data_IF_739989682976
#
_entry.id   IF_739989682976
#
_cell.length_a   1.000
_cell.length_b   1.000
_cell.length_c   1.000
_cell.angle_alpha   90.00
_cell.angle_beta   90.00
_cell.angle_gamma   90.00
#
_symmetry.space_group_name_H-M   'P 1'
#
loop_
_entity.id
_entity.type
_entity.pdbx_description
1 polymer ?
#
# COMPACT_ATOMS: atom_id res chain seq x y z
N UNK A 1 -8.87 22.05 22.92
CA UNK A 1 -9.73 23.24 22.80
C UNK A 1 -10.95 23.44 24.42
N UNK A 2 -11.37 23.91 25.01
CA UNK A 2 -12.10 23.33 26.34
C UNK A 2 -13.21 24.41 26.06
N UNK A 3 -14.95 24.20 26.07
CA UNK A 3 -15.74 23.87 25.78
C UNK A 3 -15.98 25.43 26.78
N UNK A 4 -15.60 25.11 27.87
CA UNK A 4 -15.58 26.37 29.07
C UNK A 4 -14.68 27.79 28.52
N UNK A 5 -13.57 27.69 28.10
CA UNK A 5 -12.73 28.86 27.72
C UNK A 5 -13.03 29.27 26.89
N UNK A 6 -14.21 29.02 26.13
CA UNK A 6 -14.89 29.75 24.69
C UNK A 6 -16.27 30.63 24.85
N UNK A 7 -16.33 30.83 26.09
CA UNK A 7 -17.72 31.71 26.16
C UNK A 7 -18.41 32.08 25.53
N UNK A 8 -18.92 32.76 25.14
CA UNK A 8 -20.37 32.49 24.30
C UNK A 8 -20.30 31.97 23.40
N UNK A 9 -18.80 31.58 22.57
CA UNK A 9 -18.68 31.10 21.16
C UNK A 9 -19.09 29.54 21.10
N UNK A 10 -19.42 28.88 22.85
CA UNK A 10 -19.53 27.51 23.05
C UNK A 10 -20.94 27.08 22.92
N UNK A 11 -21.92 28.61 22.43
CA UNK A 11 -22.76 28.22 22.49
C UNK A 11 -23.14 28.26 20.41
N UNK A 12 -24.32 27.04 20.04
CA UNK A 12 -24.63 27.63 18.35
C UNK A 12 -25.53 28.25 18.52
N UNK A 13 -26.44 28.96 19.47
CA UNK A 13 -27.09 30.28 19.71
C UNK A 13 -26.47 31.68 18.80
N UNK A 14 -25.36 31.51 19.00
CA UNK A 14 -24.40 32.60 18.92
C UNK A 14 -24.23 32.96 17.35
N UNK A 15 -24.34 31.53 16.54
CA UNK A 15 -24.54 31.64 15.12
C UNK A 15 -25.48 32.36 14.14
N UNK A 16 -26.60 32.71 15.73
CA UNK A 16 -27.89 33.14 14.97
C UNK A 16 -27.96 34.29 15.73
N UNK A 17 -26.88 35.42 15.96
CA UNK A 17 -26.71 36.75 16.10
C UNK A 17 -25.90 37.68 15.24
N UNK A 18 -26.64 38.74 14.45
CA UNK A 18 -25.91 39.29 13.45
C UNK A 18 -26.19 40.83 13.99
N UNK A 19 -24.96 41.89 13.92
CA UNK A 19 -25.45 42.98 14.13
C UNK A 19 -25.92 43.50 15.29
N UNK A 20 -25.74 42.24 16.84
CA UNK A 20 -25.98 42.54 17.93
C UNK A 20 -27.61 42.00 17.94
N UNK A 21 -28.31 41.52 17.12
CA UNK A 21 -29.75 40.95 17.04
C UNK A 21 -30.01 39.79 16.94
N UNK A 22 -31.08 39.09 17.56
CA UNK A 22 -30.55 37.44 17.68
C UNK A 22 -32.35 36.82 16.70
N UNK A 23 -31.77 36.15 15.46
CA UNK A 23 -32.57 35.64 14.54
C UNK A 23 -33.38 34.38 15.06
N UNK A 24 -34.24 34.32 14.54
CA UNK A 24 -35.67 33.17 15.19
C UNK A 24 -34.70 31.88 15.66
N UNK A 25 -34.59 31.12 16.81
CA UNK A 25 -33.84 30.01 16.85
C UNK A 25 -34.70 28.82 17.03
N UNK A 26 -34.18 27.80 16.32
CA UNK A 26 -35.29 26.55 16.62
C UNK A 26 -35.84 26.23 17.85
N UNK A 27 -36.95 25.88 17.90
CA UNK A 27 -37.24 25.03 19.10
C UNK A 27 -36.90 24.03 19.74
N UNK A 28 -35.86 23.17 19.11
CA UNK A 28 -35.03 22.23 19.71
C UNK A 28 -33.46 22.85 19.69
N UNK A 29 -33.59 24.06 19.49
CA UNK A 29 -31.76 24.68 20.28
C UNK A 29 -31.22 23.69 21.27
N UNK A 30 -32.00 23.88 22.55
CA UNK A 30 -31.30 23.18 23.61
C UNK A 30 -30.42 22.09 23.48
N UNK A 31 -31.49 21.08 23.11
CA UNK A 31 -30.79 19.35 22.83
C UNK A 31 -30.09 19.38 21.54
N UNK A 32 -29.74 20.76 20.21
CA UNK A 32 -28.45 20.85 19.66
C UNK A 32 -27.53 21.12 20.37
N UNK A 33 -27.54 22.14 21.50
CA UNK A 33 -26.35 22.57 21.78
C UNK A 33 -25.77 21.53 22.64
N UNK A 34 -26.70 20.76 23.72
CA UNK A 34 -26.08 19.38 24.34
C UNK A 34 -25.79 18.68 23.90
N UNK A 35 -25.66 18.42 22.66
CA UNK A 35 -25.19 17.09 21.78
C UNK A 35 -24.25 17.31 21.18
N UNK A 36 -23.61 18.74 20.97
CA UNK A 36 -22.60 18.98 20.58
C UNK A 36 -21.78 19.41 21.46
N UNK A 37 -21.94 20.38 22.77
CA UNK A 37 -21.04 20.28 24.07
C UNK A 37 -20.65 18.41 24.50
N UNK A 38 -21.24 17.82 24.37
CA UNK A 38 -21.52 16.07 24.44
C UNK A 38 -20.48 15.90 23.44
N UNK A 39 -20.68 16.09 22.47
CA UNK A 39 -19.62 15.48 21.35
C UNK A 39 -18.15 16.30 21.41
N UNK A 40 -18.07 17.35 21.50
CA UNK A 40 -16.83 18.27 21.97
C UNK A 40 -15.94 18.09 22.62
N UNK A 41 -16.91 17.87 24.22
CA UNK A 41 -15.86 16.87 25.50
C UNK A 41 -15.74 15.90 25.65
N UNK A 42 -16.27 14.93 24.47
CA UNK A 42 -15.91 13.38 24.33
C UNK A 42 -14.65 13.91 23.78
N UNK A 43 -14.27 14.41 22.22
CA UNK A 43 -13.47 14.56 21.37
C UNK A 43 -12.19 15.22 21.96
N UNK A 44 -12.23 16.19 23.43
CA UNK A 44 -11.37 16.85 24.23
C UNK A 44 -10.77 15.39 24.93
N UNK A 45 -11.65 14.49 25.28
CA UNK A 45 -11.22 13.71 26.83
C UNK A 45 -10.48 12.22 25.68
N UNK A 46 -10.95 12.19 24.94
CA UNK A 46 -9.97 11.42 23.97
C UNK A 46 -8.54 11.97 23.34
N UNK A 47 -8.42 13.17 22.89
CA UNK A 47 -7.20 14.05 23.06
C UNK A 47 -6.54 13.98 24.09
N UNK A 48 -6.70 14.03 25.14
CA UNK A 48 -6.30 14.61 26.61
C UNK A 48 -5.31 12.98 26.90
N UNK A 49 -6.26 12.00 26.72
CA UNK A 49 -5.67 10.33 27.09
C UNK A 49 -4.94 10.19 25.89
N UNK A 50 -4.70 10.40 24.41
CA UNK A 50 -4.10 10.38 23.45
C UNK A 50 -2.76 11.47 24.13
N UNK A 51 -2.84 12.44 24.32
CA UNK A 51 -1.56 13.32 24.86
C UNK A 51 -0.78 12.98 26.12
N UNK A 52 -1.40 12.19 27.29
CA UNK A 52 -0.72 11.57 27.89
C UNK A 52 -0.10 10.43 27.51
N UNK A 53 -0.66 9.78 26.51
CA UNK A 53 0.15 8.45 25.69
C UNK A 53 1.13 9.30 24.98
N UNK A 54 1.04 10.44 24.17
CA UNK A 54 2.44 11.00 23.32
C UNK A 54 3.07 11.60 23.95
N UNK A 55 2.89 11.86 24.98
CA UNK A 55 3.09 13.24 25.14
C UNK A 55 2.76 14.40 24.69
N UNK A 56 2.93 16.21 25.17
CA UNK A 56 2.51 16.81 24.55
C UNK A 56 3.39 17.32 23.35
N UNK A 57 2.37 18.13 22.23
CA UNK A 57 2.76 18.30 21.04
C UNK A 57 3.19 19.46 20.86
N UNK A 58 3.19 20.45 22.14
CA UNK A 58 3.94 21.67 22.25
C UNK A 58 5.02 21.65 23.74
N UNK A 59 6.17 21.85 23.56
CA UNK A 59 7.09 21.87 24.33
C UNK A 59 6.93 23.49 25.16
N UNK A 60 6.32 23.65 25.50
CA UNK A 60 6.67 25.48 26.37
C UNK A 60 7.38 25.36 27.10
N UNK A 61 8.44 26.33 27.08
CA UNK A 61 9.86 26.32 28.00
C UNK A 61 9.02 26.28 29.32
N UNK A 62 9.95 25.50 29.92
CA UNK A 62 9.40 25.00 31.65
C UNK A 62 8.32 23.56 31.87
N UNK A 63 8.35 22.81 30.87
CA UNK A 63 7.62 21.69 31.05
C UNK A 63 8.73 20.61 31.06
N UNK A 64 8.94 20.30 32.56
CA UNK A 64 9.75 18.96 32.99
C UNK A 64 8.78 17.50 32.37
N UNK A 65 9.82 16.73 31.44
CA UNK A 65 9.68 15.48 31.14
C UNK A 65 9.53 15.03 31.97
N UNK A 66 8.57 13.81 32.92
CA UNK A 66 8.50 13.21 34.07
C UNK A 66 9.20 11.79 33.61
N UNK A 67 10.11 10.92 33.85
CA UNK A 67 10.33 9.89 33.41
C UNK A 67 10.27 8.42 34.20
N UNK A 68 9.41 7.56 33.74
CA UNK A 68 9.33 6.47 34.64
C UNK A 68 9.79 6.25 35.03
N UNK A 69 10.16 6.10 37.08
CA UNK A 69 10.99 5.42 37.53
C UNK A 69 10.77 3.74 38.04
N UNK A 70 9.21 3.52 38.07
CA UNK A 70 8.72 2.70 38.90
C UNK A 70 8.72 1.76 37.52
N UNK A 71 8.51 -0.20 38.15
CA UNK A 71 8.34 -0.84 36.83
C UNK A 71 6.97 -0.88 36.58
N UNK A 72 6.21 -0.43 36.86
CA UNK A 72 5.06 -0.49 36.87
C UNK A 72 4.77 0.46 35.51
N UNK A 73 5.39 1.84 35.84
CA UNK A 73 4.97 2.47 34.98
C UNK A 73 5.56 1.94 33.59
N UNK A 74 6.81 1.85 33.41
CA UNK A 74 7.69 1.26 32.66
C UNK A 74 6.94 0.22 31.43
N UNK A 75 6.25 -0.71 32.65
CA UNK A 75 5.32 -1.98 31.61
C UNK A 75 4.29 -1.12 30.83
N UNK A 76 3.43 -0.23 31.39
CA UNK A 76 2.39 0.76 30.83
C UNK A 76 2.95 1.26 29.85
N UNK A 77 4.10 2.32 29.86
CA UNK A 77 4.94 2.44 28.38
C UNK A 77 4.98 1.69 27.21
N UNK A 78 5.62 0.29 27.73
CA UNK A 78 5.69 -0.07 27.13
C UNK A 78 4.46 -1.35 26.46
N UNK A 79 3.31 -0.97 27.02
CA UNK A 79 2.24 -1.82 26.41
C UNK A 79 1.10 -0.66 26.05
N UNK A 80 1.54 0.15 25.90
CA UNK A 80 0.67 1.50 24.83
C UNK A 80 0.91 1.73 23.39
N UNK A 81 0.17 1.53 22.34
CA UNK A 81 0.16 1.66 21.41
C UNK A 81 -0.22 3.27 21.35
N UNK A 82 0.32 3.67 20.87
CA UNK A 82 0.32 5.22 20.34
C UNK A 82 0.45 5.35 18.91
N UNK A 83 -0.57 5.73 18.21
CA UNK A 83 -0.58 6.43 16.43
C UNK A 83 0.67 7.76 16.70
N UNK A 84 1.16 7.19 15.80
CA UNK A 84 2.19 8.89 16.16
C UNK A 84 1.95 9.64 14.55
N UNK A 85 1.06 10.41 14.74
CA UNK A 85 0.51 11.87 13.87
C UNK A 85 1.98 12.58 13.57
N UNK A 86 2.90 12.17 13.68
CA UNK A 86 4.51 13.26 13.25
C UNK A 86 5.50 12.16 12.26
N UNK A 87 4.86 12.13 11.55
CA UNK A 87 5.92 11.49 9.93
C UNK A 87 6.39 10.22 10.36
N UNK A 88 6.36 9.37 11.08
CA UNK A 88 7.02 7.96 11.15
C UNK A 88 6.31 7.24 10.89
N UNK A 89 6.24 6.78 9.46
CA UNK A 89 5.29 5.65 8.65
C UNK A 89 5.63 4.80 9.30
N UNK A 90 5.14 3.85 9.94
CA UNK A 90 5.57 2.63 10.57
C UNK A 90 4.94 1.02 9.38
N UNK A 91 6.23 1.10 8.79
CA UNK A 91 5.47 0.05 8.08
C UNK A 91 5.62 -1.45 8.42
N UNK A 92 4.45 -2.32 8.33
CA UNK A 92 4.74 -3.32 8.85
C UNK A 92 5.50 -4.11 8.66
N UNK A 93 6.84 -4.98 9.79
CA UNK A 93 7.68 -5.63 8.99
C UNK A 93 7.16 -7.50 8.76
N UNK A 94 6.03 -7.68 9.04
CA UNK A 94 5.41 -8.63 9.43
C UNK A 94 4.54 -8.90 7.80
N UNK A 95 4.03 -7.81 7.51
CA UNK A 95 3.68 -7.75 5.76
C UNK A 95 4.34 -7.45 4.96
N UNK A 96 5.65 -6.96 5.02
CA UNK A 96 7.27 -6.90 4.44
C UNK A 96 7.85 -8.28 4.10
N UNK A 97 8.10 -9.29 5.20
CA UNK A 97 7.91 -10.53 5.23
C UNK A 97 7.46 -11.49 4.52
N UNK A 98 5.96 -11.16 4.91
CA UNK A 98 4.76 -12.02 4.20
C UNK A 98 5.32 -11.76 2.34
N UNK A 99 4.76 -10.62 2.26
CA UNK A 99 5.08 -10.52 0.62
C UNK A 99 6.30 -10.90 0.19
N UNK A 100 7.23 -10.52 0.84
CA UNK A 100 8.27 -11.31 -0.24
C UNK A 100 8.27 -12.59 -0.28
N UNK A 101 8.27 -13.52 1.20
CA UNK A 101 8.20 -14.87 0.75
C UNK A 101 7.27 -15.26 0.34
N UNK A 102 5.90 -14.99 0.07
CA UNK A 102 4.93 -15.35 -0.82
C UNK A 102 5.80 -15.42 -2.49
N UNK A 103 5.88 -14.22 -2.65
CA UNK A 103 6.62 -13.92 -3.86
C UNK A 103 7.90 -14.43 -3.89
N UNK A 104 8.25 -14.30 -3.58
CA UNK A 104 10.02 -15.48 -3.70
C UNK A 104 9.66 -16.80 -3.94
N UNK A 105 8.44 -17.46 -2.74
CA UNK A 105 7.91 -18.88 -3.61
C UNK A 105 7.17 -18.92 -4.51
N UNK A 106 6.59 -17.99 -5.25
CA UNK A 106 6.13 -17.92 -6.41
C UNK A 106 6.90 -18.37 -7.83
N UNK A 107 7.81 -17.47 -7.49
CA UNK A 107 9.43 -17.24 -8.42
C UNK A 107 9.93 -18.58 -8.76
N UNK A 108 10.10 -19.11 -7.08
CA UNK A 108 10.98 -19.91 -7.18
C UNK A 108 10.14 -21.07 -7.66
N UNK A 109 8.98 -21.34 -7.35
CA UNK A 109 8.00 -22.29 -7.75
C UNK A 109 8.01 -22.31 -9.43
N UNK A 110 8.34 -20.97 -10.25
CA UNK A 110 7.89 -20.86 -11.13
C UNK A 110 9.56 -21.25 -12.35
N UNK A 111 10.32 -20.79 -11.80
CA UNK A 111 11.72 -21.90 -12.41
C UNK A 111 12.26 -23.19 -12.22
N UNK A 112 11.22 -23.69 -10.69
CA UNK A 112 11.48 -25.03 -10.67
C UNK A 112 10.23 -26.01 -11.65
N UNK A 113 9.59 -25.07 -11.79
CA UNK A 113 8.76 -25.93 -12.86
C UNK A 113 9.24 -25.94 -14.58
N UNK A 114 9.56 -24.82 -14.68
CA UNK A 114 10.59 -25.03 -16.08
C UNK A 114 11.96 -26.13 -16.17
N UNK A 115 12.85 -26.61 -14.74
CA UNK A 115 13.35 -27.16 -14.35
C UNK A 115 13.14 -28.41 -14.32
N UNK A 116 12.12 -28.95 -13.06
CA UNK A 116 11.38 -29.66 -13.25
C UNK A 116 11.24 -30.71 -14.70
N UNK A 117 10.31 -29.75 -15.39
CA UNK A 117 9.61 -30.01 -16.62
C UNK A 117 10.70 -30.31 -17.82
N UNK A 118 11.56 -29.38 -18.21
CA UNK A 118 12.89 -29.91 -18.43
C UNK A 118 13.35 -31.25 -18.31
N UNK A 119 13.99 -31.17 -16.73
CA UNK A 119 14.41 -32.74 -16.73
C UNK A 119 13.61 -33.66 -17.05
N UNK A 120 12.18 -33.89 -16.63
CA UNK A 120 11.40 -34.87 -16.93
C UNK A 120 10.76 -35.28 -18.13
N UNK A 121 11.22 -34.02 -18.84
CA UNK A 121 10.63 -34.44 -20.78
C UNK A 121 12.30 -35.28 -21.29
N UNK A 122 13.77 -34.60 -20.64
CA UNK A 122 14.91 -35.10 -20.89
C UNK A 122 14.49 -36.65 -20.66
N UNK A 123 14.36 -37.05 -19.23
CA UNK A 123 14.17 -38.46 -19.18
C UNK A 123 13.19 -39.95 -19.39
N UNK A 124 12.21 -38.88 -19.46
CA UNK A 124 10.73 -39.71 -20.16
C UNK A 124 10.79 -39.84 -21.45
N UNK A 125 11.38 -39.07 -22.29
CA UNK A 125 10.79 -38.63 -23.72
C UNK A 125 9.36 -38.20 -24.33
N UNK A 126 8.98 -38.03 -23.23
CA UNK A 126 7.92 -37.23 -23.49
C UNK A 126 7.46 -35.93 -23.56
N UNK A 127 6.07 -35.68 -24.70
CA UNK A 127 5.81 -34.42 -24.90
C UNK A 127 6.61 -33.07 -25.77
N UNK A 128 7.79 -34.18 -26.40
CA UNK A 128 8.50 -32.89 -27.55
C UNK A 128 8.23 -32.92 -28.55
N UNK A 129 6.45 -33.35 -28.70
CA UNK A 129 5.89 -32.92 -30.20
C UNK A 129 4.76 -31.88 -29.44
N UNK A 130 5.04 -31.29 -28.03
CA UNK A 130 3.87 -29.91 -27.16
C UNK A 130 5.29 -29.41 -27.29
N UNK A 131 6.44 -29.67 -26.90
CA UNK A 131 7.23 -28.66 -26.79
C UNK A 131 7.20 -27.82 -27.76
N UNK A 132 8.11 -28.60 -29.26
CA UNK A 132 8.35 -28.13 -30.11
C UNK A 132 6.70 -26.89 -30.65
N UNK A 133 5.09 -27.50 -30.26
CA UNK A 133 4.12 -26.67 -30.46
C UNK A 133 4.54 -25.60 -29.99
N UNK A 134 4.85 -25.13 -28.89
CA UNK A 134 4.77 -24.14 -27.64
C UNK A 134 6.00 -23.31 -28.20
N UNK A 135 7.32 -23.47 -29.00
CA UNK A 135 8.11 -23.05 -29.49
C UNK A 135 7.73 -22.26 -30.56
N UNK A 136 6.97 -22.68 -31.49
CA UNK A 136 6.09 -22.55 -32.41
C UNK A 136 5.03 -21.37 -32.36
N UNK A 137 4.66 -21.54 -30.90
CA UNK A 137 3.36 -20.47 -30.90
C UNK A 137 4.68 -19.56 -30.09
N UNK A 138 5.92 -19.22 -29.41
CA UNK A 138 6.02 -18.06 -29.33
C UNK A 138 5.94 -16.64 -30.10
N UNK A 139 5.81 -15.64 -29.60
CA UNK A 139 4.94 -14.38 -30.08
C UNK A 139 6.02 -13.85 -31.61
N UNK A 140 7.66 -14.08 -31.45
CA UNK A 140 8.79 -13.79 -32.41
C UNK A 140 8.38 -14.90 -33.57
N UNK A 141 7.98 -15.74 -33.53
CA UNK A 141 7.79 -16.61 -34.23
C UNK A 141 6.59 -16.67 -35.14
N UNK A 142 5.39 -16.25 -34.25
CA UNK A 142 4.08 -15.78 -35.35
C UNK A 142 4.47 -14.46 -36.15
N UNK A 143 5.24 -13.59 -35.67
CA UNK A 143 5.69 -12.35 -36.46
C UNK A 143 6.44 -12.90 -37.71
N UNK A 144 7.12 -13.90 -37.27
CA UNK A 144 7.67 -14.58 -38.77
C UNK A 144 6.97 -14.55 -39.64
N UNK A 145 6.11 -15.80 -39.18
CA UNK A 145 5.30 -16.33 -39.73
C UNK A 145 4.77 -15.28 -41.07
N UNK A 146 3.81 -14.26 -40.01
CA UNK A 146 3.46 -13.73 -40.88
C UNK A 146 3.99 -12.38 -42.08
N UNK A 147 5.67 -12.03 -41.49
CA UNK A 147 6.49 -11.78 -42.71
C UNK A 147 6.88 -12.23 -43.99
N UNK A 148 7.02 -13.93 -43.35
CA UNK A 148 6.94 -15.02 -44.41
C UNK A 148 5.65 -14.74 -45.31
N UNK A 149 4.69 -14.98 -45.02
CA UNK A 149 3.41 -14.76 -46.01
C UNK A 149 3.05 -13.51 -46.59
N UNK A 150 3.55 -12.27 -45.67
CA UNK A 150 3.84 -10.68 -46.64
C UNK A 150 4.91 -11.27 -48.08
N UNK A 151 5.98 -12.33 -47.45
CA UNK A 151 6.64 -11.99 -48.56
C UNK A 151 8.15 -11.13 -48.28
N UNK A 152 8.33 -10.91 -47.21
CA UNK A 152 9.49 -9.99 -46.15
C UNK A 152 10.35 -10.79 -45.91
N UNK A 153 11.40 -11.07 -46.80
CA UNK A 153 12.76 -11.68 -46.05
C UNK A 153 12.90 -13.08 -46.56
N UNK A 154 14.12 -13.65 -46.52
CA UNK A 154 14.34 -14.26 -46.36
C UNK A 154 15.00 -15.04 -45.11
N UNK A 155 14.26 -15.95 -44.51
CA UNK A 155 14.26 -16.54 -43.19
C UNK A 155 14.77 -18.17 -43.38
N UNK A 156 16.02 -18.78 -42.45
CA UNK A 156 16.47 -19.85 -41.69
C UNK A 156 15.36 -20.83 -41.60
N UNK A 157 15.01 -22.22 -41.68
CA UNK A 157 14.41 -23.11 -41.77
C UNK A 157 14.25 -23.42 -40.09
N UNK A 158 15.40 -23.42 -40.27
CA UNK A 158 16.01 -24.68 -38.47
C UNK A 158 16.28 -23.48 -37.43
N UNK A 159 15.96 -22.42 -36.90
CA UNK A 159 16.10 -21.50 -36.20
C UNK A 159 15.36 -21.70 -35.30
N UNK A 160 15.75 -21.90 -33.60
CA UNK A 160 14.64 -21.29 -32.75
C UNK A 160 14.36 -20.04 -32.66
N UNK A 161 15.36 -19.35 -32.73
CA UNK A 161 15.05 -17.68 -33.17
C UNK A 161 15.08 -17.03 -34.33
N UNK A 162 14.32 -15.73 -34.64
CA UNK A 162 14.06 -15.70 -36.24
C UNK A 162 15.06 -15.06 -36.43
N UNK A 163 16.02 -15.53 -36.93
CA UNK A 163 17.05 -15.35 -38.07
C UNK A 163 16.56 -15.03 -39.53
N UNK A 164 17.26 -13.88 -39.98
CA UNK A 164 17.32 -13.28 -41.75
C UNK A 164 18.80 -13.96 -41.98
N UNK A 165 18.43 -14.82 -43.40
CA UNK A 165 20.00 -15.50 -44.29
C UNK A 165 20.12 -14.20 -44.51
N UNK A 166 21.46 -13.94 -43.93
CA UNK A 166 22.79 -13.02 -44.21
C UNK A 166 22.87 -12.61 -45.64
N UNK A 167 23.53 -11.66 -46.61
CA UNK A 167 23.29 -11.58 -47.92
C UNK A 167 24.88 -12.14 -48.28
N UNK A 168 25.44 -12.90 -47.31
CA UNK A 168 26.72 -13.57 -47.82
C UNK A 168 26.30 -14.60 -48.39
N UNK A 169 25.29 -15.44 -47.91
CA UNK A 169 25.20 -17.10 -48.27
C UNK A 169 24.66 -16.96 -49.77
N UNK A 170 24.07 -15.86 -50.66
CA UNK A 170 23.59 -15.65 -51.79
C UNK A 170 24.33 -16.48 -53.09
N UNK A 171 25.70 -16.50 -52.57
CA UNK A 171 27.09 -16.62 -53.55
C UNK A 171 28.24 -17.87 -53.48
N UNK A 172 27.46 -18.89 -52.84
CA UNK A 172 27.69 -20.51 -52.73
C UNK A 172 26.81 -21.22 -53.51
N UNK A 173 27.03 -21.22 -54.64
CA UNK A 173 26.39 -22.05 -55.44
C UNK A 173 27.20 -21.84 -56.56
#
# INVERSE_FOLDING_TARGET
MNVHSQGSTALLANDFVTDLRQYPIPSNQWTLEAKFWFSTGLAHFQHALQEYATGPTNIRRGLQMIFPESQTEKAMCKNQIVNDSQSTTRISILGLILVFAIGGFLILLGLFVDLLVGWLQNWFKWGTARQKLWVRGDKLMLQRQMFVQMGLGKWEEESEWPVTVSYSDKFKS
#
